data_IF_821605516234
#
_entry.id   IF_821605516234
#
_cell.length_a   1.000
_cell.length_b   1.000
_cell.length_c   1.000
_cell.angle_alpha   90.00
_cell.angle_beta   90.00
_cell.angle_gamma   90.00
#
_symmetry.space_group_name_H-M   'P 1'
#
loop_
_entity.id
_entity.type
_entity.pdbx_description
1 polymer ?
#
# COMPACT_ATOMS: atom_id res chain seq x y z
N UNK A 1 30.58 6.54 -1.23
CA UNK A 1 29.06 5.02 -1.67
C UNK A 1 28.45 4.34 -0.50
N UNK A 2 27.52 4.55 0.08
CA UNK A 2 26.82 3.99 0.99
C UNK A 2 26.84 2.09 0.65
N UNK A 3 26.69 1.71 1.69
CA UNK A 3 26.66 0.27 1.58
C UNK A 3 25.35 -0.58 0.60
N UNK A 4 25.33 -1.11 0.43
CA UNK A 4 23.81 -1.99 0.07
C UNK A 4 23.31 -2.01 1.15
N UNK A 5 21.98 -1.78 1.38
CA UNK A 5 21.19 -1.95 2.46
C UNK A 5 19.99 -2.46 1.97
N UNK A 6 19.47 -3.47 2.74
CA UNK A 6 18.55 -4.14 2.80
C UNK A 6 16.88 -3.60 3.62
N UNK A 7 16.16 -3.12 2.21
CA UNK A 7 15.02 -2.31 2.93
C UNK A 7 14.44 -3.51 3.91
N UNK A 8 14.20 -4.43 3.82
CA UNK A 8 13.68 -5.06 4.67
C UNK A 8 13.97 -5.56 6.13
N UNK A 9 15.37 -5.52 6.40
CA UNK A 9 16.09 -6.08 7.52
C UNK A 9 15.29 -5.25 8.65
N UNK A 10 14.71 -6.17 9.39
CA UNK A 10 13.93 -6.25 10.62
C UNK A 10 12.32 -5.70 10.09
N UNK A 11 11.75 -5.63 9.34
CA UNK A 11 10.85 -6.28 9.05
C UNK A 11 10.30 -7.37 8.61
N UNK A 12 8.86 -7.83 9.50
CA UNK A 12 8.76 -9.17 9.51
C UNK A 12 8.27 -10.14 8.59
N UNK A 13 8.22 -10.03 7.55
CA UNK A 13 8.08 -10.11 5.91
C UNK A 13 8.82 -9.07 5.13
N UNK A 14 8.96 -9.92 4.47
CA UNK A 14 9.88 -9.72 2.92
C UNK A 14 8.83 -9.52 1.71
N UNK A 15 8.18 -8.33 1.21
CA UNK A 15 7.14 -8.41 -0.31
C UNK A 15 8.34 -7.93 -1.64
N UNK A 16 9.89 -7.93 -1.11
CA UNK A 16 10.37 -7.08 -2.27
C UNK A 16 10.86 -8.00 -2.89
N UNK A 17 10.17 -9.11 -3.47
CA UNK A 17 9.44 -10.25 -4.64
C UNK A 17 8.32 -11.18 -4.25
N UNK A 18 8.22 -12.27 -5.23
CA UNK A 18 7.08 -12.74 -5.29
C UNK A 18 7.63 -14.34 -4.40
N UNK A 19 7.02 -14.75 -4.08
CA UNK A 19 6.83 -16.08 -3.08
C UNK A 19 8.06 -16.13 -1.67
N UNK A 20 8.53 -14.93 -1.11
CA UNK A 20 9.36 -14.95 0.36
C UNK A 20 8.05 -15.34 1.26
N UNK A 21 7.07 -15.22 1.30
CA UNK A 21 6.30 -15.09 2.82
C UNK A 21 5.46 -16.51 2.57
N UNK A 22 5.75 -17.25 4.05
CA UNK A 22 4.72 -18.91 4.15
C UNK A 22 3.54 -18.07 4.25
N UNK A 23 2.64 -19.34 3.96
CA UNK A 23 1.50 -19.06 4.11
C UNK A 23 0.67 -18.89 5.28
N UNK A 24 1.70 -19.38 6.28
CA UNK A 24 0.72 -19.34 7.93
C UNK A 24 1.24 -17.87 7.81
N UNK A 25 2.39 -16.95 7.48
CA UNK A 25 2.53 -15.45 8.13
C UNK A 25 1.73 -15.16 7.44
N UNK A 26 1.22 -15.02 6.32
CA UNK A 26 0.17 -14.19 5.14
C UNK A 26 -1.36 -14.44 6.46
N UNK A 27 -1.55 -15.30 6.81
CA UNK A 27 -2.84 -15.43 7.83
C UNK A 27 -2.81 -14.57 9.30
N UNK A 28 -1.61 -14.96 9.18
CA UNK A 28 -1.17 -13.34 10.88
C UNK A 28 -0.89 -12.48 10.52
N UNK A 29 -0.66 -12.20 9.05
CA UNK A 29 -0.05 -10.65 8.80
C UNK A 29 -1.93 -9.76 8.33
N UNK A 30 -2.92 -10.93 8.08
CA UNK A 30 -4.10 -10.39 7.45
C UNK A 30 -4.95 -10.14 9.36
N UNK A 31 -4.63 -11.05 10.07
CA UNK A 31 -5.25 -11.41 11.15
C UNK A 31 -4.52 -9.57 12.06
N UNK A 32 -3.59 -9.82 11.67
CA UNK A 32 -2.81 -8.13 12.81
C UNK A 32 -3.34 -6.60 11.76
N UNK A 33 -3.72 -7.41 10.56
CA UNK A 33 -4.35 -5.17 9.80
C UNK A 33 -5.72 -5.42 10.22
N UNK A 34 -6.47 -6.20 10.64
CA UNK A 34 -7.77 -5.79 11.19
C UNK A 34 -7.56 -5.75 12.69
N UNK A 35 -6.72 -6.12 13.31
CA UNK A 35 -6.31 -5.86 14.26
C UNK A 35 -5.86 -4.12 14.39
N UNK A 36 -5.10 -3.83 13.82
CA UNK A 36 -4.74 -2.64 13.48
C UNK A 36 -5.77 -1.76 13.36
N UNK A 37 -6.44 -1.72 11.95
CA UNK A 37 -7.30 -0.94 11.71
C UNK A 37 -8.49 -0.34 12.50
N UNK A 38 -8.97 -1.20 13.44
CA UNK A 38 -9.54 -1.34 14.75
C UNK A 38 -8.77 -0.49 15.65
N UNK A 39 -7.83 -0.03 15.70
CA UNK A 39 -6.99 0.64 16.49
C UNK A 39 -7.33 2.59 16.18
N UNK A 40 -7.68 2.59 15.14
CA UNK A 40 -7.80 3.98 14.27
C UNK A 40 -9.04 5.13 15.34
N UNK A 41 -8.32 5.99 15.20
CA UNK A 41 -9.01 6.87 16.13
C UNK A 41 -9.69 8.19 15.23
N UNK A 42 -11.06 8.76 15.96
CA UNK A 42 -11.90 9.37 15.06
C UNK A 42 -11.38 10.46 14.39
N UNK A 43 -10.37 10.85 15.35
CA UNK A 43 -9.52 12.24 15.50
C UNK A 43 -7.97 12.09 15.19
N UNK A 44 -7.66 12.35 14.57
CA UNK A 44 -5.78 12.66 14.36
C UNK A 44 -5.33 12.97 16.03
N UNK A 45 -4.61 11.76 16.82
CA UNK A 45 -3.85 11.65 17.74
C UNK A 45 -3.09 12.85 17.78
N UNK A 46 -2.23 13.35 18.72
CA UNK A 46 -1.52 14.72 19.06
C UNK A 46 -0.30 13.26 18.96
N UNK A 47 0.77 14.11 18.61
CA UNK A 47 2.40 13.71 18.99
C UNK A 47 2.85 14.36 20.14
N UNK A 48 2.89 13.39 21.49
CA UNK A 48 3.13 13.98 22.24
C UNK A 48 4.39 12.85 23.30
N UNK A 49 4.21 13.24 24.80
CA UNK A 49 5.66 12.26 25.38
C UNK A 49 4.84 10.95 25.37
N UNK A 50 3.75 10.58 25.32
CA UNK A 50 2.66 9.40 25.11
C UNK A 50 2.53 8.47 23.84
N UNK A 51 2.68 9.16 23.04
CA UNK A 51 2.71 9.07 21.73
C UNK A 51 3.83 9.43 20.37
N UNK A 52 4.80 9.07 20.79
CA UNK A 52 6.04 9.44 19.94
C UNK A 52 6.13 9.22 18.69
N UNK A 53 7.32 9.85 17.99
CA UNK A 53 7.38 10.03 16.39
C UNK A 53 8.26 8.07 16.50
N UNK A 54 9.10 7.75 17.14
CA UNK A 54 9.52 6.47 17.13
C UNK A 54 8.58 5.29 17.04
N UNK A 55 7.52 5.38 18.45
CA UNK A 55 5.97 4.69 18.56
C UNK A 55 5.45 4.80 17.09
N UNK A 56 5.36 5.70 16.53
CA UNK A 56 4.68 5.77 15.30
C UNK A 56 5.21 5.20 13.99
N UNK A 57 6.90 5.08 14.08
CA UNK A 57 7.49 4.81 12.89
C UNK A 57 7.53 3.28 12.69
N UNK A 58 7.56 2.53 14.82
CA UNK A 58 7.59 1.19 14.57
C UNK A 58 6.11 0.42 14.65
N UNK A 59 4.85 1.26 14.82
CA UNK A 59 3.63 0.92 13.82
C UNK A 59 3.40 0.89 12.48
N UNK A 60 3.86 1.82 11.93
CA UNK A 60 4.14 1.78 10.39
C UNK A 60 5.19 0.11 9.79
N UNK A 61 6.46 0.67 10.70
CA UNK A 61 6.96 -1.29 10.02
C UNK A 61 6.15 -2.31 10.74
N UNK A 62 5.41 -2.47 11.28
CA UNK A 62 4.46 -3.36 11.80
C UNK A 62 3.25 -3.65 11.13
N UNK A 63 2.85 -2.10 10.84
CA UNK A 63 1.50 -2.12 9.55
C UNK A 63 2.27 -2.50 7.97
N UNK A 64 3.36 -2.18 7.81
CA UNK A 64 3.56 -2.43 6.55
C UNK A 64 3.69 -3.58 6.00
N UNK A 65 4.10 -5.02 6.73
CA UNK A 65 3.95 -5.97 5.64
C UNK A 65 2.00 -6.74 5.62
N UNK A 66 1.34 -6.12 6.58
CA UNK A 66 -0.17 -6.56 6.15
C UNK A 66 -0.37 -5.80 5.48
N UNK A 67 -0.10 -4.39 5.27
CA UNK A 67 -0.50 -3.58 3.72
C UNK A 67 -0.22 -4.00 2.69
N UNK A 68 0.65 -4.83 2.75
CA UNK A 68 1.32 -5.68 1.41
C UNK A 68 0.84 -6.82 1.10
N UNK A 69 0.36 -7.41 2.15
CA UNK A 69 -0.47 -8.90 2.25
C UNK A 69 -2.19 -8.73 1.71
N UNK A 70 -2.57 -7.70 2.20
CA UNK A 70 -3.86 -7.27 2.32
C UNK A 70 -4.49 -6.95 0.87
N UNK A 71 -3.40 -6.18 0.27
CA UNK A 71 -3.15 -5.64 -0.81
C UNK A 71 -2.81 -6.94 -1.72
N UNK A 72 -2.00 -8.01 -1.88
CA UNK A 72 -2.25 -9.27 -2.71
C UNK A 72 -3.57 -10.15 -2.94
N UNK A 73 -4.33 -9.91 -1.33
CA UNK A 73 -5.80 -10.81 -1.01
C UNK A 73 -6.55 -10.12 -1.45
N UNK A 74 -6.49 -8.79 -2.37
CA UNK A 74 -7.33 -8.08 -2.26
C UNK A 74 -8.27 -7.67 -1.20
N UNK A 75 -8.02 -7.18 -0.41
CA UNK A 75 -8.53 -7.44 1.02
C UNK A 75 -8.64 -5.42 0.75
N UNK A 76 -9.26 -5.11 0.35
CA UNK A 76 -10.26 -3.88 -0.20
C UNK A 76 -10.40 -3.16 1.60
N UNK A 77 -11.34 -3.73 2.36
CA UNK A 77 -11.70 -3.53 3.80
C UNK A 77 -10.66 -3.18 4.72
N UNK A 78 -9.42 -4.24 4.69
CA UNK A 78 -8.45 -3.81 5.41
C UNK A 78 -7.48 -2.27 5.16
N UNK A 79 -7.37 -2.43 3.53
CA UNK A 79 -6.66 -1.02 2.38
C UNK A 79 -7.30 0.11 2.88
N UNK A 80 -8.77 0.54 3.46
CA UNK A 80 -9.98 1.27 3.39
C UNK A 80 -9.67 1.59 4.88
N UNK A 81 -9.30 1.02 5.54
CA UNK A 81 -9.71 1.06 7.24
C UNK A 81 -8.51 1.68 7.26
N UNK A 82 -6.99 1.68 6.44
CA UNK A 82 -5.87 2.55 7.06
C UNK A 82 -6.32 3.93 6.69
N UNK A 83 -7.39 4.19 5.58
CA UNK A 83 -7.21 5.54 5.26
C UNK A 83 -7.66 6.72 6.40
N UNK A 84 -7.89 7.98 6.51
CA UNK A 84 -8.78 8.81 7.65
C UNK A 84 -9.86 9.07 6.26
N UNK A 85 -11.15 9.66 7.19
CA UNK A 85 -12.14 9.99 6.54
C UNK A 85 -11.63 11.70 5.48
N UNK A 86 -10.61 12.13 5.98
CA UNK A 86 -10.45 13.45 5.66
C UNK A 86 -8.79 13.40 5.03
N UNK A 87 -8.74 11.83 4.29
CA UNK A 87 -7.23 11.69 3.41
C UNK A 87 -7.47 12.97 2.53
N UNK A 88 -6.01 13.56 2.23
CA UNK A 88 -5.49 14.15 1.52
C UNK A 88 -4.70 13.12 0.45
N UNK A 89 -4.99 13.09 -1.11
CA UNK A 89 -4.25 12.21 -2.38
C UNK A 89 -3.95 13.01 -2.99
N UNK A 90 -2.79 13.26 -3.34
CA UNK A 90 -1.99 14.04 -4.63
C UNK A 90 -1.89 12.68 -5.29
N UNK A 91 -1.94 12.33 -6.69
CA UNK A 91 -1.80 11.81 -8.06
C UNK A 91 -1.40 12.14 -8.94
N UNK A 92 -1.58 11.31 -9.98
CA UNK A 92 -0.29 11.77 -11.61
C UNK A 92 -2.01 13.10 -12.22
N UNK A 93 -3.07 11.82 -11.73
CA UNK A 93 -4.92 12.96 -12.06
C UNK A 93 -5.46 14.31 -11.52
N UNK A 94 -4.37 14.23 -10.48
CA UNK A 94 -5.00 15.35 -9.66
C UNK A 94 -5.20 15.04 -8.30
N UNK A 95 -5.30 16.14 -7.14
CA UNK A 95 -5.32 16.22 -5.95
C UNK A 95 -6.88 15.56 -5.66
N UNK A 96 -7.19 15.08 -4.83
CA UNK A 96 -8.56 14.60 -4.58
C UNK A 96 -8.76 14.70 -2.48
N UNK A 97 -9.57 14.30 -2.20
CA UNK A 97 -9.75 14.28 -0.93
C UNK A 97 -10.97 13.45 -0.18
N UNK A 98 -10.68 12.86 0.85
CA UNK A 98 -11.91 12.13 1.79
C UNK A 98 -11.74 10.81 0.71
N UNK A 99 -12.46 10.18 0.99
CA UNK A 99 -12.66 8.30 0.93
C UNK A 99 -13.97 8.26 -0.78
N UNK A 100 -14.25 9.21 -0.76
CA UNK A 100 -15.50 8.91 -2.08
C UNK A 100 -14.80 9.13 -3.11
N UNK A 101 -14.02 10.30 -3.30
CA UNK A 101 -13.18 11.00 -4.80
C UNK A 101 -12.38 9.95 -4.87
N UNK A 102 -11.82 8.97 -4.64
CA UNK A 102 -11.09 8.03 -4.46
C UNK A 102 -11.46 6.87 -5.39
N UNK A 103 -13.04 6.23 -4.88
CA UNK A 103 -13.11 4.85 -5.08
C UNK A 103 -13.09 5.21 -6.77
N UNK A 104 -13.24 5.98 -7.53
CA UNK A 104 -14.15 5.76 -9.16
C UNK A 104 -12.70 6.01 -9.41
N UNK A 105 -11.58 6.30 -9.15
CA UNK A 105 -10.10 6.57 -9.76
C UNK A 105 -9.46 4.81 -8.97
N UNK A 106 -9.67 4.47 -8.38
CA UNK A 106 -8.96 3.58 -7.40
C UNK A 106 -8.94 2.15 -8.02
N UNK A 107 -10.56 2.31 -8.40
CA UNK A 107 -11.18 0.93 -9.20
C UNK A 107 -9.84 0.85 -10.44
N UNK A 108 -9.85 2.14 -10.94
CA UNK A 108 -9.27 1.49 -12.90
C UNK A 108 -7.92 0.90 -12.58
N UNK A 109 -6.62 1.99 -11.28
CA UNK A 109 -5.70 1.73 -11.30
C UNK A 109 -5.17 0.24 -10.29
N UNK A 110 -6.51 -0.98 -9.67
CA UNK A 110 -6.77 -1.90 -8.86
C UNK A 110 -6.87 -2.83 -10.13
N UNK A 111 -7.80 -2.54 -10.99
CA UNK A 111 -8.13 -3.52 -12.10
C UNK A 111 -6.33 -3.33 -13.29
N UNK A 112 -6.07 -2.74 -13.33
CA UNK A 112 -4.29 -2.49 -13.91
C UNK A 112 -3.09 -3.25 -12.82
N UNK A 113 -3.18 -3.11 -12.20
CA UNK A 113 -2.23 -3.70 -11.39
C UNK A 113 -2.48 -4.81 -10.57
N UNK A 114 -3.93 -5.65 -10.26
CA UNK A 114 -3.79 -6.63 -9.67
C UNK A 114 -4.93 -7.51 -11.03
N UNK A 115 -4.13 -7.77 -11.79
CA UNK A 115 -4.74 -8.47 -13.00
C UNK A 115 -4.31 -10.16 -12.79
N UNK A 116 -5.02 -10.82 -13.19
CA UNK A 116 -4.90 -12.39 -13.21
C UNK A 116 -3.39 -12.85 -13.92
N UNK A 117 -2.33 -13.63 -13.12
CA UNK A 117 -0.97 -13.79 -13.64
C UNK A 117 -0.13 -12.44 -13.05
N UNK A 118 -0.31 -11.56 -12.49
CA UNK A 118 0.53 -10.41 -12.01
C UNK A 118 0.90 -10.39 -10.86
N UNK A 119 2.02 -10.43 -9.98
CA UNK A 119 2.23 -9.98 -8.82
C UNK A 119 2.52 -8.74 -8.32
N UNK A 120 2.24 -7.58 -7.43
CA UNK A 120 2.90 -6.50 -7.34
C UNK A 120 3.87 -6.72 -6.23
N UNK A 121 5.25 -6.02 -5.85
CA UNK A 121 5.89 -6.25 -5.18
C UNK A 121 6.60 -5.03 -4.37
N UNK A 122 7.48 -4.74 -3.57
CA UNK A 122 7.85 -3.37 -3.50
C UNK A 122 9.07 -3.65 -2.73
N UNK A 123 10.09 -3.24 -4.03
CA UNK A 123 11.88 -3.41 -3.64
C UNK A 123 12.13 -2.64 -2.72
N UNK A 124 11.80 -1.14 -2.53
CA UNK A 124 11.93 -0.28 -1.42
C UNK A 124 11.08 0.19 -0.41
N UNK A 125 11.20 -0.06 0.43
CA UNK A 125 10.21 0.80 1.43
C UNK A 125 11.52 1.16 3.15
N UNK A 126 11.09 2.63 3.13
CA UNK A 126 11.72 3.41 4.17
C UNK A 126 10.80 4.04 5.17
N UNK A 127 10.98 4.45 6.40
CA UNK A 127 9.87 4.82 7.21
C UNK A 127 10.53 5.79 8.24
N UNK A 128 10.38 6.97 8.56
CA UNK A 128 10.92 8.19 9.29
C UNK A 128 9.66 8.84 10.00
N UNK A 129 9.79 8.39 10.92
CA UNK A 129 8.35 8.71 12.07
C UNK A 129 7.44 8.58 11.52
N UNK A 130 6.29 9.71 10.99
CA UNK A 130 5.12 9.47 10.26
C UNK A 130 5.25 8.89 8.81
N UNK A 131 6.07 9.47 8.20
CA UNK A 131 6.66 9.07 6.61
C UNK A 131 7.04 7.73 6.80
N UNK A 132 6.22 7.28 5.54
CA UNK A 132 6.45 6.04 4.69
C UNK A 132 6.73 6.43 3.00
N UNK A 133 7.97 5.82 3.00
CA UNK A 133 8.13 5.98 1.43
C UNK A 133 8.89 4.48 0.72
N UNK A 134 7.78 4.34 -0.17
CA UNK A 134 8.05 3.18 -1.12
C UNK A 134 8.21 2.95 -2.46
N UNK A 135 8.33 2.45 -3.39
CA UNK A 135 7.94 2.03 -4.62
C UNK A 135 7.69 0.48 -4.65
N UNK A 136 7.00 0.48 -5.93
CA UNK A 136 6.26 -1.06 -5.98
C UNK A 136 6.27 -1.02 -7.53
N UNK A 137 6.45 -2.10 -7.86
CA UNK A 137 5.95 -2.53 -9.36
C UNK A 137 5.32 -3.92 -9.26
N UNK A 138 4.62 -4.00 -10.52
CA UNK A 138 3.64 -5.17 -10.73
C UNK A 138 4.71 -5.93 -11.95
N UNK A 139 5.06 -7.48 -11.55
CA UNK A 139 5.78 -8.14 -12.22
C UNK A 139 4.76 -9.45 -12.80
N UNK A 140 4.86 -9.24 -14.20
CA UNK A 140 3.96 -10.14 -14.51
C UNK A 140 4.91 -11.96 -14.51
N UNK A 141 3.66 -12.98 -14.18
CA UNK A 141 4.20 -14.30 -13.38
C UNK A 141 4.94 -15.12 -14.77
N UNK A 142 4.70 -15.21 -15.94
CA UNK A 142 4.74 -15.77 -16.95
C UNK A 142 6.20 -15.10 -17.82
N UNK A 143 6.18 -13.82 -17.91
CA UNK A 143 7.37 -13.01 -18.65
C UNK A 143 8.62 -12.22 -17.78
N UNK A 144 8.16 -12.56 -16.62
CA UNK A 144 8.91 -11.54 -15.52
C UNK A 144 9.35 -9.97 -16.02
N UNK A 145 8.31 -9.68 -16.79
CA UNK A 145 8.33 -8.19 -17.11
C UNK A 145 7.50 -7.22 -16.22
N UNK A 146 8.21 -6.06 -16.00
CA UNK A 146 7.42 -4.93 -15.31
C UNK A 146 6.55 -4.31 -15.93
N UNK A 147 5.35 -4.67 -15.92
CA UNK A 147 3.54 -3.83 -16.58
C UNK A 147 3.65 -2.22 -15.82
N UNK A 148 3.77 -2.50 -14.53
CA UNK A 148 3.59 -1.04 -14.06
C UNK A 148 4.99 -0.94 -12.72
N UNK A 149 5.05 0.27 -12.75
CA UNK A 149 4.82 1.18 -11.22
C UNK A 149 4.52 2.04 -10.64
N UNK A 150 4.96 2.46 -9.15
CA UNK A 150 4.85 3.67 -8.73
C UNK A 150 5.56 3.87 -7.50
N UNK A 151 5.92 5.33 -7.17
CA UNK A 151 6.42 5.76 -6.46
C UNK A 151 5.80 6.26 -5.13
N UNK A 152 5.22 6.21 -3.89
CA UNK A 152 4.80 6.71 -2.64
C UNK A 152 5.44 6.68 -1.84
N UNK A 153 4.64 8.32 -1.35
CA UNK A 153 4.96 8.89 0.34
C UNK A 153 3.83 9.16 0.94
N UNK A 154 3.50 7.63 2.01
CA UNK A 154 2.52 7.98 2.58
C UNK A 154 3.10 8.92 4.25
N UNK A 155 2.10 10.10 4.48
CA UNK A 155 1.81 10.30 5.83
C UNK A 155 0.94 9.51 6.85
N UNK A 156 1.73 8.56 7.91
CA UNK A 156 1.03 7.78 8.51
C UNK A 156 0.88 8.01 10.25
N UNK A 157 0.20 8.13 11.04
CA UNK A 157 0.50 8.44 12.03
C UNK A 157 -0.05 6.93 12.78
N UNK A 158 0.65 6.11 12.97
CA UNK A 158 0.74 4.93 13.41
C UNK A 158 -0.51 4.55 13.43
N UNK A 159 -0.86 3.06 13.95
CA UNK A 159 -2.01 2.45 13.98
C UNK A 159 -3.01 3.42 14.52
N UNK A 160 -3.02 4.12 15.63
CA UNK A 160 -4.62 5.23 16.22
C UNK A 160 -4.60 6.25 15.00
N UNK A 161 -3.92 7.14 14.03
CA UNK A 161 -3.73 7.81 13.59
C UNK A 161 -4.61 7.89 12.11
N UNK A 162 -3.99 6.47 11.57
CA UNK A 162 -4.04 6.11 9.89
C UNK A 162 -3.23 6.66 9.12
N UNK A 163 -3.72 6.68 7.59
CA UNK A 163 -2.88 7.31 6.74
C UNK A 163 -3.73 8.35 6.39
N UNK A 164 -3.11 9.96 6.45
CA UNK A 164 -4.35 11.00 6.55
C UNK A 164 -3.35 11.95 5.50
N UNK A 165 -2.12 11.31 4.66
CA UNK A 165 -1.87 12.20 3.61
C UNK A 165 -0.87 11.05 2.83
N UNK A 166 -1.69 10.88 1.42
CA UNK A 166 -1.17 10.00 0.37
C UNK A 166 -0.28 10.61 -1.04
N UNK A 167 1.25 10.78 -1.63
CA UNK A 167 1.59 10.82 -2.71
C UNK A 167 1.65 10.18 -3.15
N UNK A 168 0.99 9.60 -4.74
CA UNK A 168 1.42 8.55 -5.66
C UNK A 168 1.59 9.23 -7.49
N UNK A 169 3.41 8.49 -7.48
CA UNK A 169 3.42 8.98 -8.96
C UNK A 169 3.42 7.18 -9.50
N UNK A 170 2.74 7.40 -10.53
CA UNK A 170 2.02 5.96 -11.38
C UNK A 170 3.31 6.08 -12.41
N UNK A 171 3.34 4.76 -13.46
CA UNK A 171 3.55 4.80 -14.96
C UNK A 171 3.25 3.43 -15.23
N UNK A 172 2.54 3.12 -16.15
CA UNK A 172 2.37 2.38 -16.68
C UNK A 172 3.12 1.55 -17.81
N UNK A 173 3.65 0.44 -17.92
CA UNK A 173 4.59 -0.08 -19.29
C UNK A 173 3.92 -0.87 -20.20
N UNK A 174 2.84 -1.44 -20.12
CA UNK A 174 1.96 -2.33 -20.84
C UNK A 174 0.54 -1.19 -20.79
N UNK A 175 -0.26 -1.33 -21.59
CA UNK A 175 -1.49 -1.48 -21.59
C UNK A 175 -2.10 -0.09 -21.27
N UNK A 176 -2.33 1.07 -21.78
CA UNK A 176 -3.07 2.22 -21.71
C UNK A 176 -4.23 1.99 -22.09
N UNK A 177 -4.26 0.89 -22.45
CA UNK A 177 -5.85 0.34 -22.84
C UNK A 177 -6.48 -1.30 -22.14
N UNK A 178 -7.15 -1.45 -21.73
CA UNK A 178 -7.81 -3.11 -22.00
C UNK A 178 -8.04 -3.66 -22.53
N UNK A 179 -7.99 -4.76 -22.82
CA UNK A 179 -8.57 -5.62 -23.93
C UNK A 179 -9.78 -5.70 -24.02
N UNK A 180 -10.24 -6.25 -24.90
CA UNK A 180 -12.20 -5.91 -25.56
C UNK A 180 -12.66 -7.50 -24.49
N UNK A 181 -11.67 -8.50 -23.93
CA UNK A 181 -12.46 -9.52 -23.01
C UNK A 181 -12.19 -8.99 -21.46
N UNK A 182 -11.51 -8.08 -21.10
CA UNK A 182 -11.88 -7.30 -20.47
C UNK A 182 -13.03 -5.95 -19.78
N UNK A 183 -13.24 -5.80 -20.62
CA UNK A 183 -14.08 -4.46 -20.85
C UNK A 183 -15.56 -5.40 -20.98
N UNK A 184 -15.75 -6.49 -21.54
CA UNK A 184 -16.96 -7.45 -21.34
C UNK A 184 -17.61 -7.47 -20.14
N UNK A 185 -16.72 -7.86 -18.90
CA UNK A 185 -17.20 -7.93 -17.74
C UNK A 185 -17.39 -7.09 -16.63
N UNK A 186 -17.77 -6.03 -17.38
CA UNK A 186 -17.99 -4.82 -16.91
C UNK A 186 -19.74 -4.33 -17.37
N UNK A 187 -20.61 -4.71 -16.23
CA UNK A 187 -22.21 -4.24 -16.74
C UNK A 187 -22.22 -3.04 -15.74
N UNK A 188 -22.52 -2.40 -16.98
CA UNK A 188 -23.52 -0.61 -16.10
C UNK A 188 -24.40 -0.49 -15.75
#
# INVERSE_FOLDING_TARGET
MSSRKNYYLGLKADYSQPGLVPDALKETLIAEGIAYVAQKEATLPAIDADYTLETIEQENKDWWPTHCEALRQGRGDILTGEYRDDLVYFCQDGPYSGLEQQQEREKHWWALIAQPGVTMVWPIVMFYGEHTFFEWKCVDDETHETIAKGNVTWVRRGHRGGCYLKTEQLTFYRDVFAPDSLLKLITT
#
